data_IF_436234073099
#
_entry.id   IF_436234073099
#
_cell.length_a   1.000
_cell.length_b   1.000
_cell.length_c   1.000
_cell.angle_alpha   90.00
_cell.angle_beta   90.00
_cell.angle_gamma   90.00
#
_symmetry.space_group_name_H-M   'P 1'
#
loop_
_entity.id
_entity.type
_entity.pdbx_description
1 polymer ?
#
# COMPACT_ATOMS: atom_id res chain seq x y z
N UNK A 1 -49.66 8.34 -6.00
CA UNK A 1 -49.53 7.37 -4.89
C UNK A 1 -47.66 6.53 -5.59
N UNK A 2 -46.86 7.24 -5.09
CA UNK A 2 -45.51 6.62 -4.82
C UNK A 2 -44.72 7.11 -3.66
N UNK A 3 -44.72 6.77 -2.44
CA UNK A 3 -44.61 7.21 -0.86
C UNK A 3 -42.63 7.12 -1.08
N UNK A 4 -42.37 8.37 -1.42
CA UNK A 4 -40.86 8.52 -1.31
C UNK A 4 -40.38 8.32 0.26
N UNK A 5 -40.43 7.19 0.55
CA UNK A 5 -39.89 6.90 2.06
C UNK A 5 -37.84 7.44 1.73
N UNK A 6 -37.66 8.20 2.78
CA UNK A 6 -36.35 8.49 2.77
C UNK A 6 -35.75 7.52 3.69
N UNK A 7 -34.76 6.65 2.51
CA UNK A 7 -34.06 5.70 3.20
C UNK A 7 -32.95 6.18 4.00
N UNK A 8 -32.82 5.61 5.34
CA UNK A 8 -31.71 6.72 6.41
C UNK A 8 -30.44 6.49 6.16
N UNK A 9 -29.59 7.24 5.59
CA UNK A 9 -28.29 7.52 5.06
C UNK A 9 -27.38 6.24 6.65
N UNK A 10 -27.46 5.60 6.85
CA UNK A 10 -26.48 5.35 8.30
C UNK A 10 -25.22 6.60 8.08
N UNK A 11 -25.25 7.24 8.34
CA UNK A 11 -23.76 8.28 8.20
C UNK A 11 -22.74 7.90 8.84
N UNK A 12 -22.25 6.89 7.85
CA UNK A 12 -21.12 5.94 8.29
C UNK A 12 -19.81 6.92 7.59
N UNK A 13 -19.37 7.39 9.26
CA UNK A 13 -17.79 8.54 9.10
C UNK A 13 -17.03 7.50 8.44
N UNK A 14 -16.84 8.42 7.17
CA UNK A 14 -15.15 7.18 6.51
C UNK A 14 -13.86 7.42 6.75
N UNK A 15 -13.54 7.31 7.29
CA UNK A 15 -11.63 6.90 8.02
C UNK A 15 -10.92 7.70 6.50
N UNK A 16 -10.96 8.39 6.69
CA UNK A 16 -10.01 9.43 5.67
C UNK A 16 -8.46 8.64 5.99
N UNK A 17 -8.09 8.76 7.46
CA UNK A 17 -7.02 8.08 7.49
C UNK A 17 -6.41 6.98 6.88
N UNK A 18 -7.47 5.88 6.94
CA UNK A 18 -7.14 4.53 6.56
C UNK A 18 -6.76 4.75 4.67
N UNK A 19 -7.79 5.00 4.66
CA UNK A 19 -7.91 5.37 2.89
C UNK A 19 -6.77 6.25 2.29
N UNK A 20 -5.77 7.21 3.13
CA UNK A 20 -4.65 8.08 3.39
C UNK A 20 -3.64 6.78 3.26
N UNK A 21 -3.64 5.55 4.38
CA UNK A 21 -2.30 4.98 4.27
C UNK A 21 -2.68 4.12 3.53
N UNK A 22 -3.69 3.62 2.33
CA UNK A 22 -3.64 2.42 1.64
C UNK A 22 -2.96 3.49 0.50
N UNK A 23 -3.53 4.84 -0.08
CA UNK A 23 -2.59 5.76 -0.85
C UNK A 23 -1.03 5.49 -0.70
N UNK A 24 -0.68 5.78 0.78
CA UNK A 24 1.04 5.67 1.08
C UNK A 24 1.28 4.34 0.85
N UNK A 25 0.93 2.94 1.12
CA UNK A 25 1.07 1.86 1.15
C UNK A 25 1.15 1.77 -0.96
N UNK A 26 0.59 2.34 -1.42
CA UNK A 26 0.02 1.65 -2.90
C UNK A 26 1.45 2.54 -3.25
N UNK A 27 1.69 3.58 -2.98
CA UNK A 27 2.68 5.02 -3.76
C UNK A 27 4.11 3.85 -3.16
N UNK A 28 4.81 3.73 -2.21
CA UNK A 28 5.45 3.40 -1.90
C UNK A 28 6.02 1.91 -2.78
N UNK A 29 4.90 1.25 -2.72
CA UNK A 29 5.02 -0.20 -3.78
C UNK A 29 5.16 -0.25 -5.28
N UNK A 30 4.51 1.43 -5.50
CA UNK A 30 4.90 1.37 -7.40
C UNK A 30 6.33 2.17 -6.86
N UNK A 31 6.97 2.98 -6.69
CA UNK A 31 8.36 3.22 -6.36
C UNK A 31 9.39 1.90 -6.35
N UNK A 32 9.10 1.18 -5.60
CA UNK A 32 9.58 0.07 -4.70
C UNK A 32 9.66 -0.50 -6.43
N UNK A 33 8.86 -0.77 -6.69
CA UNK A 33 8.90 -1.93 -8.41
C UNK A 33 9.78 -1.02 -9.43
N UNK A 34 9.50 0.29 -9.47
CA UNK A 34 10.62 1.46 -10.47
C UNK A 34 12.02 1.25 -9.91
N UNK A 35 12.19 1.01 -8.62
CA UNK A 35 13.46 1.29 -8.24
C UNK A 35 14.32 0.11 -8.21
N UNK A 36 13.39 -1.35 -8.76
CA UNK A 36 13.63 -2.85 -8.26
C UNK A 36 14.90 -2.98 -9.38
N UNK A 37 14.74 -2.14 -10.65
CA UNK A 37 15.32 -2.66 -11.69
C UNK A 37 16.88 -2.09 -11.83
N UNK A 38 17.06 -1.36 -10.72
CA UNK A 38 18.41 -0.74 -10.30
C UNK A 38 19.31 -1.44 -9.56
N UNK A 39 18.42 -2.17 -9.12
CA UNK A 39 19.02 -3.13 -7.62
C UNK A 39 20.15 -4.16 -7.94
N UNK A 40 20.82 -4.60 -7.80
CA UNK A 40 22.04 -5.49 -7.71
C UNK A 40 21.84 -6.26 -6.61
N UNK A 41 21.46 -7.80 -6.14
CA UNK A 41 21.28 -8.55 -5.30
C UNK A 41 20.69 -10.01 -5.78
N UNK A 42 19.66 -10.77 -4.89
CA UNK A 42 18.99 -11.80 -5.11
C UNK A 42 17.94 -11.50 -5.13
N UNK A 43 17.10 -10.60 -5.03
CA UNK A 43 15.89 -10.15 -5.88
C UNK A 43 15.83 -9.42 -6.83
N UNK A 44 16.93 -9.17 -7.45
CA UNK A 44 17.23 -8.78 -8.71
C UNK A 44 17.70 -9.24 -10.07
N UNK A 45 17.36 -10.84 -9.46
CA UNK A 45 17.99 -11.75 -10.79
C UNK A 45 17.15 -12.15 -11.64
N UNK A 46 15.79 -11.55 -11.33
CA UNK A 46 14.44 -11.85 -12.03
C UNK A 46 14.22 -10.48 -13.25
N UNK A 47 15.20 -9.08 -12.88
CA UNK A 47 15.20 -8.03 -13.82
C UNK A 47 16.37 -7.94 -14.35
N UNK A 48 15.89 -7.02 -15.38
CA UNK A 48 16.82 -6.65 -16.32
C UNK A 48 17.60 -5.04 -15.79
N UNK A 49 18.58 -5.60 -15.26
CA UNK A 49 19.44 -5.00 -14.37
C UNK A 49 20.51 -3.53 -15.24
N UNK A 50 20.02 -2.35 -15.10
CA UNK A 50 20.81 -1.19 -15.32
C UNK A 50 22.76 -1.80 -15.26
N UNK A 51 23.14 -1.45 -16.10
CA UNK A 51 24.93 -1.20 -16.16
C UNK A 51 25.47 -0.19 -14.58
N UNK A 52 24.84 0.42 -14.27
CA UNK A 52 24.71 1.60 -12.72
C UNK A 52 24.58 0.75 -12.12
N UNK A 53 24.61 0.69 -10.42
CA UNK A 53 23.77 0.03 -9.38
C UNK A 53 23.91 1.25 -8.29
N UNK A 54 23.03 2.15 -7.66
CA UNK A 54 23.45 2.99 -6.72
C UNK A 54 22.97 2.33 -5.50
N UNK A 55 23.93 2.98 -4.87
CA UNK A 55 24.29 2.43 -3.39
C UNK A 55 22.59 3.31 -2.28
N UNK A 56 22.46 4.59 -2.63
CA UNK A 56 21.27 4.63 -2.01
C UNK A 56 19.86 4.18 -2.54
N UNK A 57 20.11 3.24 -3.81
CA UNK A 57 18.60 3.04 -4.28
C UNK A 57 18.67 1.15 -3.83
N UNK A 58 19.81 0.60 -3.35
CA UNK A 58 20.04 -0.82 -2.78
C UNK A 58 19.19 -0.07 -1.31
N UNK A 59 19.67 0.45 -0.42
CA UNK A 59 18.85 0.91 0.72
C UNK A 59 17.29 1.24 1.10
N UNK A 60 17.04 1.86 -0.24
CA UNK A 60 15.97 2.24 -0.14
C UNK A 60 15.08 0.85 -0.36
N UNK A 61 15.36 0.05 -1.60
CA UNK A 61 14.41 -1.15 -2.06
C UNK A 61 14.85 -2.52 -0.49
N UNK A 62 15.76 -2.29 -0.33
CA UNK A 62 15.74 -3.22 1.34
C UNK A 62 14.52 -2.64 2.43
N UNK A 63 15.03 -1.40 2.41
CA UNK A 63 14.42 -0.98 3.44
C UNK A 63 12.42 -1.01 3.15
N UNK A 64 12.21 -0.62 2.11
CA UNK A 64 10.60 -0.85 1.52
C UNK A 64 10.28 -2.71 1.70
N UNK A 65 11.45 -3.01 0.94
CA UNK A 65 11.06 -4.62 1.13
C UNK A 65 10.86 -5.10 3.00
N UNK A 66 11.53 -4.57 3.65
CA UNK A 66 11.28 -5.41 4.70
C UNK A 66 9.96 -4.85 5.30
N UNK A 67 9.67 -3.48 5.04
CA UNK A 67 8.33 -2.88 5.87
C UNK A 67 7.02 -2.98 4.97
N UNK A 68 7.08 -2.91 3.42
CA UNK A 68 6.43 -3.20 3.00
C UNK A 68 4.59 -4.29 3.31
N UNK A 69 5.34 -5.46 3.58
CA UNK A 69 4.41 -6.68 4.50
C UNK A 69 3.92 -6.58 5.73
N UNK A 70 4.23 -6.20 6.40
CA UNK A 70 3.69 -5.41 8.05
C UNK A 70 2.65 -4.26 7.43
N UNK A 71 2.94 -3.38 7.00
CA UNK A 71 1.76 -2.49 6.66
C UNK A 71 1.03 -2.78 5.92
N UNK A 72 0.86 -3.92 4.77
CA UNK A 72 -0.39 -4.31 4.43
C UNK A 72 -1.24 -5.02 5.11
N UNK A 73 -0.78 -5.78 5.98
CA UNK A 73 -0.87 -6.60 7.13
C UNK A 73 -1.57 -6.03 8.46
N UNK A 74 -1.31 -4.39 8.33
CA UNK A 74 -1.95 -4.10 9.87
C UNK A 74 -3.24 -2.91 8.84
N UNK A 75 -2.95 -2.41 7.74
CA UNK A 75 -4.12 -1.70 6.50
C UNK A 75 -5.34 -2.96 6.87
N UNK A 76 -5.14 -4.14 6.43
CA UNK A 76 -6.02 -5.06 6.56
C UNK A 76 -6.73 -5.63 7.49
N UNK A 77 -5.71 -5.66 8.52
CA UNK A 77 -6.26 -5.91 10.15
C UNK A 77 -7.38 -4.72 10.29
N UNK A 78 -6.47 -3.35 10.44
CA UNK A 78 -7.57 -2.52 10.76
C UNK A 78 -8.81 -2.06 10.29
N UNK A 79 -9.21 -2.52 8.79
CA UNK A 79 -10.03 -1.84 7.65
C UNK A 79 -10.93 -3.85 8.14
N UNK A 80 -10.39 -4.99 8.23
CA UNK A 80 -11.43 -6.16 9.02
C UNK A 80 -12.17 -5.21 10.47
N UNK A 81 -11.12 -5.13 11.28
CA UNK A 81 -12.01 -4.49 12.77
C UNK A 81 -13.06 -3.95 12.39
N UNK A 82 -12.64 -2.69 11.42
CA UNK A 82 -13.64 -1.66 11.75
C UNK A 82 -14.90 -1.93 10.47
N UNK A 83 -14.76 -3.36 9.92
CA UNK A 83 -15.63 -4.17 9.37
C UNK A 83 -16.51 -4.35 9.91
N UNK A 84 -16.06 -5.08 10.95
CA UNK A 84 -16.94 -6.16 11.95
C UNK A 84 -17.41 -5.19 13.15
N UNK A 85 -16.76 -3.95 13.34
CA UNK A 85 -17.66 -3.10 14.24
C UNK A 85 -18.70 -2.48 13.79
N UNK A 86 -19.54 -3.07 13.18
CA UNK A 86 -20.61 -2.16 12.59
C UNK A 86 -21.88 -3.01 12.42
#
# INVERSE_FOLDING_TARGET
>A
MQVGCPVPQASRQRRYDLDWLRVFAVLLLIYFHAAAVFYRGELGEFYIQNARSSQWMNAFILFIHQWHMPLFFLISGAGTWFALSQ
#
